data_IF_927339055504
#
_entry.id   IF_927339055504
#
_cell.length_a   1.000
_cell.length_b   1.000
_cell.length_c   1.000
_cell.angle_alpha   90.00
_cell.angle_beta   90.00
_cell.angle_gamma   90.00
#
_symmetry.space_group_name_H-M   'P 1'
#
loop_
_entity.id
_entity.type
_entity.pdbx_description
1 polymer ?
#
# COMPACT_ATOMS: atom_id res chain seq x y z
N UNK A 1 -14.21 -9.40 2.25
CA UNK A 1 -13.31 -9.23 1.63
C UNK A 1 -13.35 -8.03 0.73
N UNK A 2 -12.34 -7.48 0.21
CA UNK A 2 -12.17 -6.88 -0.88
C UNK A 2 -12.86 -6.79 -2.39
N UNK A 3 -13.64 -5.89 -2.38
CA UNK A 3 -14.47 -6.07 -3.87
C UNK A 3 -13.67 -5.93 -5.19
N UNK A 4 -13.74 -6.16 -6.60
CA UNK A 4 -13.22 -6.01 -7.80
C UNK A 4 -12.86 -5.11 -7.75
N UNK A 5 -14.02 -3.98 -7.83
CA UNK A 5 -13.64 -2.53 -8.11
C UNK A 5 -12.52 -1.60 -7.45
N UNK A 6 -13.03 -1.71 -5.83
CA UNK A 6 -12.28 -1.43 -4.54
C UNK A 6 -10.42 -2.17 -4.60
N UNK A 7 -10.38 -3.78 -4.83
CA UNK A 7 -9.37 -4.13 -5.54
C UNK A 7 -8.11 -3.53 -6.09
N UNK A 8 -9.08 -3.30 -7.08
CA UNK A 8 -8.30 -2.57 -8.25
C UNK A 8 -7.70 -1.34 -8.45
N UNK A 9 -8.52 -0.28 -7.50
CA UNK A 9 -8.12 0.77 -7.27
C UNK A 9 -6.75 0.25 -6.19
N UNK A 10 -6.94 -0.36 -5.05
CA UNK A 10 -6.23 -0.16 -4.00
C UNK A 10 -4.91 -0.73 -4.57
N UNK A 11 -4.93 -1.75 -5.28
CA UNK A 11 -3.67 -2.30 -6.28
C UNK A 11 -2.91 -1.58 -6.84
N UNK A 12 -3.53 -0.39 -7.52
CA UNK A 12 -2.98 0.74 -8.11
C UNK A 12 -2.42 1.20 -7.37
N UNK A 13 -2.94 1.76 -6.26
CA UNK A 13 -2.35 2.69 -4.96
C UNK A 13 -0.87 2.34 -4.56
N UNK A 14 -0.97 0.86 -4.76
CA UNK A 14 0.25 0.30 -3.85
C UNK A 14 1.51 0.96 -5.04
N UNK A 15 1.24 0.84 -6.27
CA UNK A 15 2.36 1.77 -6.98
C UNK A 15 3.64 0.11 -7.26
N UNK A 16 2.87 -0.92 -7.51
CA UNK A 16 3.88 -1.94 -7.23
C UNK A 16 4.83 -2.17 -8.62
N UNK A 17 6.30 -2.13 -8.07
CA UNK A 17 6.92 -2.81 -9.06
C UNK A 17 7.56 -4.47 -8.63
N UNK A 18 7.89 -4.64 -9.70
CA UNK A 18 8.76 -6.43 -10.19
C UNK A 18 8.89 -6.93 -9.00
N UNK A 19 9.80 -6.19 -7.90
CA UNK A 19 10.90 -7.05 -7.09
C UNK A 19 10.27 -6.49 -5.61
N UNK A 20 9.56 -5.90 -5.33
CA UNK A 20 8.88 -5.24 -4.45
C UNK A 20 8.42 -7.14 -3.01
N UNK A 21 8.76 -6.32 -1.63
CA UNK A 21 8.56 -6.81 -0.72
C UNK A 21 7.08 -6.39 -0.54
N UNK A 22 5.95 -7.41 -0.46
CA UNK A 22 4.41 -6.40 0.18
C UNK A 22 4.21 -7.65 0.87
N UNK A 23 3.23 -6.47 1.81
CA UNK A 23 2.86 -6.67 2.94
C UNK A 23 1.37 -6.69 2.95
N UNK A 24 0.25 -8.00 2.36
CA UNK A 24 -1.01 -7.80 2.75
C UNK A 24 -1.89 -8.43 4.39
N UNK A 25 -1.57 -7.09 5.06
CA UNK A 25 -2.23 -7.15 6.29
C UNK A 25 -4.05 -7.24 6.10
N UNK A 26 -4.13 -8.22 7.29
CA UNK A 26 -5.98 -8.36 6.91
C UNK A 26 -6.05 -8.87 5.73
N UNK A 27 -5.80 -9.85 5.31
CA UNK A 27 -5.37 -10.63 3.91
C UNK A 27 -7.18 -11.57 3.86
N UNK A 28 -7.19 -11.71 4.61
CA UNK A 28 -9.07 -12.21 4.43
C UNK A 28 -9.28 -13.28 3.80
N UNK A 29 -9.40 -13.05 2.56
CA UNK A 29 -9.63 -14.85 1.14
C UNK A 29 -8.08 -14.28 0.54
N UNK A 30 -7.68 -12.90 0.54
CA UNK A 30 -6.00 -13.33 -0.38
C UNK A 30 -6.47 -12.65 -1.41
N UNK A 31 -7.25 -11.81 -1.94
CA UNK A 31 -7.49 -11.47 -3.39
C UNK A 31 -6.96 -10.58 -3.51
N UNK A 32 -6.46 -9.60 -2.94
CA UNK A 32 -5.12 -8.09 -3.02
C UNK A 32 -3.90 -9.73 -2.70
N UNK A 33 -3.70 -10.08 -2.39
CA UNK A 33 -2.39 -11.13 -1.86
C UNK A 33 -2.09 -11.51 -3.37
N UNK A 34 -2.98 -12.40 -3.98
CA UNK A 34 -2.76 -12.76 -5.13
C UNK A 34 -2.63 -11.93 -6.44
N UNK A 35 -3.46 -11.00 -5.87
CA UNK A 35 -3.10 -9.85 -7.13
C UNK A 35 -2.28 -9.14 -7.53
N UNK A 36 -1.58 -9.22 -5.96
CA UNK A 36 0.21 -8.17 -5.60
C UNK A 36 1.19 -9.27 -6.21
N UNK A 37 1.15 -10.85 -5.77
CA UNK A 37 1.93 -11.45 -6.27
C UNK A 37 2.02 -11.65 -7.90
N UNK A 38 0.79 -11.19 -8.37
CA UNK A 38 1.30 -11.82 -10.04
C UNK A 38 1.74 -10.67 -10.77
N UNK A 39 1.95 -9.13 -9.85
CA UNK A 39 2.78 -7.79 -10.48
C UNK A 39 4.01 -8.02 -9.86
N UNK A 40 4.55 -8.61 -8.64
CA UNK A 40 5.59 -8.57 -8.54
C UNK A 40 6.25 -10.05 -8.77
N UNK A 41 6.82 -10.48 -9.98
CA UNK A 41 7.41 -12.08 -9.93
C UNK A 41 8.72 -12.11 -9.43
N UNK A 42 9.25 -11.34 -9.59
CA UNK A 42 10.96 -10.68 -9.18
C UNK A 42 10.72 -11.02 -7.44
N UNK A 43 9.61 -10.25 -6.97
CA UNK A 43 9.15 -9.99 -5.15
C UNK A 43 8.91 -11.08 -4.74
N UNK A 44 8.18 -10.92 -3.70
CA UNK A 44 7.67 -11.43 -2.69
C UNK A 44 6.52 -11.13 -1.81
N UNK A 45 5.16 -11.63 -1.38
CA UNK A 45 4.02 -11.23 -0.57
C UNK A 45 3.72 -12.06 0.59
N UNK A 46 3.54 -11.14 1.50
CA UNK A 46 3.87 -12.25 2.64
C UNK A 46 2.16 -11.33 3.04
N UNK A 47 0.96 -12.48 3.19
CA UNK A 47 -0.27 -12.36 3.52
C UNK A 47 -0.21 -12.81 5.05
N UNK A 48 -1.09 -11.85 6.06
CA UNK A 48 -1.21 -11.71 6.99
C UNK A 48 -2.39 -11.83 7.53
N UNK A 49 -2.84 -13.52 8.08
CA UNK A 49 -4.52 -13.23 8.60
C UNK A 49 -4.50 -14.13 9.84
N UNK A 50 -5.24 -14.08 10.49
CA UNK A 50 -5.49 -14.03 12.23
C UNK A 50 -6.03 -15.66 11.92
N UNK A 51 -7.45 -15.82 11.23
CA UNK A 51 -8.47 -16.71 10.82
C UNK A 51 -7.90 -18.20 10.07
N UNK A 52 -7.89 -19.13 10.41
CA UNK A 52 -7.63 -20.17 9.67
C UNK A 52 -8.07 -20.45 8.63
N UNK A 53 -9.35 -19.90 8.34
CA UNK A 53 -9.85 -20.35 7.51
C UNK A 53 -9.88 -19.54 6.38
N UNK A 54 -9.50 -18.41 6.85
CA UNK A 54 -8.72 -17.13 5.56
C UNK A 54 -7.42 -17.49 5.19
N UNK A 55 -6.78 -18.22 5.84
CA UNK A 55 -5.53 -18.71 5.60
C UNK A 55 -5.35 -19.25 4.81
N UNK A 56 -6.50 -20.91 4.89
CA UNK A 56 -7.04 -21.88 3.76
C UNK A 56 -7.27 -21.37 2.72
N UNK A 57 -8.46 -20.29 2.72
CA UNK A 57 -8.65 -20.08 1.33
C UNK A 57 -8.22 -19.11 0.48
N UNK A 58 -6.69 -18.09 1.45
CA UNK A 58 -5.64 -17.79 0.67
C UNK A 58 -4.53 -18.85 -0.24
N UNK A 59 -4.47 -19.83 0.55
CA UNK A 59 -3.49 -21.07 0.37
C UNK A 59 -4.14 -21.38 -1.34
N UNK A 60 -5.80 -21.63 -1.10
CA UNK A 60 -6.35 -22.51 -2.19
C UNK A 60 -6.45 -21.36 -3.64
N UNK A 61 -6.49 -19.74 -3.21
CA UNK A 61 -6.96 -19.17 -4.38
C UNK A 61 -5.11 -19.11 -4.97
N UNK A 62 -4.08 -18.66 -3.77
CA UNK A 62 -2.93 -18.85 -4.55
C UNK A 62 -3.04 -19.63 -5.49
N UNK A 63 -2.79 -21.02 -5.01
CA UNK A 63 -2.74 -22.21 -5.90
C UNK A 63 -3.53 -22.48 -7.40
N UNK A 64 -4.75 -21.99 -7.14
CA UNK A 64 -5.68 -21.52 -8.18
C UNK A 64 -4.86 -20.38 -8.87
N UNK A 65 -4.45 -19.98 -8.80
CA UNK A 65 -3.72 -18.24 -9.45
C UNK A 65 -2.41 -18.87 -10.19
N UNK A 66 -1.88 -19.60 -9.49
CA UNK A 66 -0.31 -20.34 -10.07
C UNK A 66 0.46 -19.64 -9.79
N UNK A 67 0.39 -18.70 -8.77
CA UNK A 67 1.18 -17.87 -7.52
C UNK A 67 2.41 -18.95 -6.47
N UNK A 68 3.63 -18.48 -6.81
CA UNK A 68 4.52 -19.53 -6.05
C UNK A 68 5.19 -18.53 -5.25
N UNK A 69 5.32 -17.01 -5.43
CA UNK A 69 5.89 -15.53 -4.77
C UNK A 69 4.84 -15.10 -3.68
N UNK A 70 4.30 -16.25 -2.93
CA UNK A 70 3.22 -15.46 -1.74
C UNK A 70 3.52 -16.75 -0.42
N UNK A 71 3.57 -16.33 0.49
CA UNK A 71 3.39 -16.93 1.91
C UNK A 71 2.85 -16.31 2.95
N UNK A 72 2.00 -17.45 3.07
CA UNK A 72 0.83 -17.10 4.28
C UNK A 72 0.81 -17.07 5.76
N UNK A 73 0.84 -16.01 6.06
CA UNK A 73 1.59 -16.33 7.72
C UNK A 73 0.04 -16.11 8.72
N UNK A 74 0.02 -17.37 9.30
CA UNK A 74 -0.96 -16.84 10.38
C UNK A 74 -0.54 -16.55 11.61
N UNK A 75 -1.84 -15.62 12.26
CA UNK A 75 -1.64 -14.34 12.99
C UNK A 75 -1.82 -13.51 13.33
N UNK A 76 -1.60 -12.77 14.60
CA UNK A 76 -2.65 -11.51 14.49
C UNK A 76 -1.41 -10.18 14.37
N UNK A 77 -1.57 -9.37 13.14
CA UNK A 77 -0.76 -7.94 13.04
C UNK A 77 -0.91 -7.18 14.54
N UNK A 78 0.15 -6.59 15.13
CA UNK A 78 1.54 -6.54 14.84
C UNK A 78 2.47 -7.62 15.22
N UNK A 79 2.17 -8.58 16.02
CA UNK A 79 2.71 -9.41 16.45
C UNK A 79 3.28 -10.80 15.34
N UNK A 80 3.02 -10.60 14.40
CA UNK A 80 2.82 -11.42 13.39
C UNK A 80 3.83 -11.20 12.22
N UNK A 81 4.31 -9.93 12.00
CA UNK A 81 4.77 -9.06 11.31
C UNK A 81 6.34 -9.40 11.72
N UNK A 82 6.69 -9.71 12.83
CA UNK A 82 8.34 -9.98 12.94
C UNK A 82 9.11 -11.55 12.27
N UNK A 83 10.09 -10.65 12.11
CA UNK A 83 11.05 -11.93 10.94
C UNK A 83 11.09 -11.98 9.89
N UNK A 84 10.57 -11.22 9.34
CA UNK A 84 10.13 -11.17 7.07
C UNK A 84 11.08 -9.90 7.17
N UNK A 85 11.69 -9.72 5.30
CA UNK A 85 11.78 -9.03 4.68
C UNK A 85 11.05 -7.33 5.22
N UNK A 86 11.75 -6.27 5.45
CA UNK A 86 11.12 -4.89 5.37
C UNK A 86 10.14 -4.49 4.24
N UNK A 87 8.79 -4.61 4.23
CA UNK A 87 7.94 -4.35 3.01
C UNK A 87 8.55 -2.92 2.82
N UNK A 88 8.26 -3.03 1.06
CA UNK A 88 8.26 -1.65 0.32
C UNK A 88 6.85 -1.41 0.06
N UNK A 89 5.96 -2.28 -0.01
CA UNK A 89 4.45 -2.18 -0.53
C UNK A 89 3.68 -2.43 1.17
N UNK A 90 2.45 -1.78 1.31
CA UNK A 90 1.84 -2.22 2.62
C UNK A 90 0.33 -2.27 2.34
N UNK A 91 -0.41 -3.28 2.44
CA UNK A 91 -1.80 -3.39 2.09
C UNK A 91 -2.39 -3.32 3.41
N UNK A 92 -3.54 -2.94 4.15
CA UNK A 92 -3.89 -3.24 5.46
C UNK A 92 -5.29 -2.77 4.80
N UNK A 93 -5.74 -4.14 4.99
CA UNK A 93 -7.13 -4.45 4.93
C UNK A 93 -7.84 -4.91 5.81
N UNK A 94 -7.59 -5.35 7.08
CA UNK A 94 -8.07 -5.11 8.56
C UNK A 94 -7.07 -4.46 9.52
N UNK A 95 -7.01 -4.26 10.48
CA UNK A 95 -6.08 -4.01 11.90
C UNK A 95 -6.40 -4.41 12.75
N UNK A 96 -7.78 -5.31 12.83
CA UNK A 96 -8.28 -6.10 14.41
C UNK A 96 -8.35 -4.63 15.65
N UNK A 97 -7.97 -3.24 15.61
CA UNK A 97 -7.95 -2.76 16.66
C UNK A 97 -6.12 -1.93 16.53
N UNK A 98 -5.16 -2.81 16.01
CA UNK A 98 -4.06 -2.40 16.26
C UNK A 98 -3.83 -1.14 15.20
N UNK A 99 -4.40 -0.53 14.58
CA UNK A 99 -3.78 0.15 13.50
C UNK A 99 -2.46 0.95 13.72
N UNK A 100 -2.36 1.89 14.89
CA UNK A 100 -1.62 3.14 15.13
C UNK A 100 -0.15 1.63 15.15
N UNK A 101 0.14 0.78 16.14
CA UNK A 101 1.23 0.04 16.81
C UNK A 101 1.14 -0.78 15.03
N UNK A 102 0.21 -1.38 14.21
CA UNK A 102 1.01 -2.23 12.53
C UNK A 102 1.95 -0.62 11.81
N UNK A 103 0.81 0.17 11.69
CA UNK A 103 1.39 1.58 11.01
C UNK A 103 2.79 2.07 11.49
N UNK A 104 2.87 1.95 12.83
CA UNK A 104 4.31 2.24 12.99
C UNK A 104 5.18 1.14 12.91
N UNK A 105 5.08 -0.07 13.41
CA UNK A 105 5.86 -1.33 12.64
C UNK A 105 6.25 -0.97 11.52
N UNK A 106 5.30 -1.18 10.63
CA UNK A 106 6.06 -1.03 9.06
C UNK A 106 6.67 0.43 8.38
N UNK A 107 6.46 1.30 9.21
CA UNK A 107 6.83 2.80 9.27
C UNK A 107 8.27 2.17 9.54
N UNK A 108 8.69 2.01 11.04
CA UNK A 108 10.13 1.34 11.63
C UNK A 108 10.34 0.55 10.64
N UNK A 109 10.18 -0.21 9.83
CA UNK A 109 11.18 -1.14 9.42
C UNK A 109 11.52 -0.75 7.90
N UNK A 110 10.63 0.19 7.47
CA UNK A 110 10.83 1.02 5.95
C UNK A 110 10.01 2.03 5.95
N UNK A 111 10.89 3.03 6.59
CA UNK A 111 10.84 4.57 6.31
C UNK A 111 10.12 5.15 5.16
N UNK A 112 10.33 4.28 4.26
CA UNK A 112 9.80 4.97 2.33
C UNK A 112 8.61 4.13 1.89
N UNK A 113 8.13 3.58 2.81
CA UNK A 113 6.98 1.76 2.47
C UNK A 113 6.11 2.97 2.06
N UNK A 114 5.32 2.47 0.67
CA UNK A 114 4.39 2.84 0.01
C UNK A 114 3.40 1.84 1.39
N UNK A 115 2.07 3.25 2.02
CA UNK A 115 0.96 2.25 2.64
C UNK A 115 -0.16 2.72 1.43
N UNK A 116 -1.17 1.43 1.94
CA UNK A 116 -2.52 1.58 1.27
C UNK A 116 -3.27 0.93 2.49
N UNK A 117 -4.65 1.75 2.33
CA UNK A 117 -5.05 1.24 3.80
C UNK A 117 -6.76 1.83 3.65
N UNK A 118 -7.19 0.69 3.22
CA UNK A 118 -8.91 0.10 3.52
C UNK A 118 -9.47 0.36 4.67
N UNK A 119 -10.86 1.30 4.84
CA UNK A 119 -11.15 1.46 5.70
C UNK A 119 -12.97 2.15 5.25
N UNK A 120 -13.77 1.31 6.34
CA UNK A 120 -14.95 1.42 5.79
C UNK A 120 -15.97 2.43 7.28
N UNK A 121 -15.11 1.54 8.73
CA UNK A 121 -15.80 2.75 9.80
C UNK A 121 -15.26 4.26 9.92
N UNK A 122 -16.16 5.18 9.92
CA UNK A 122 -15.83 6.69 10.19
C UNK A 122 -14.67 6.62 11.19
N UNK A 123 -14.81 5.55 12.35
CA UNK A 123 -13.35 5.62 13.33
C UNK A 123 -12.37 5.17 12.86
N UNK A 124 -12.34 4.09 12.05
CA UNK A 124 -11.14 3.88 11.21
C UNK A 124 -10.60 4.78 10.96
N UNK A 125 -11.24 5.69 9.69
CA UNK A 125 -11.06 6.85 8.93
C UNK A 125 -10.36 7.83 9.73
N UNK A 126 -10.86 8.36 10.83
CA UNK A 126 -10.31 9.21 11.87
C UNK A 126 -9.04 8.48 12.32
N UNK A 127 -8.61 7.44 12.98
CA UNK A 127 -7.86 7.16 13.35
C UNK A 127 -6.81 6.78 12.27
N UNK A 128 -6.87 6.60 11.35
CA UNK A 128 -5.76 6.52 10.41
C UNK A 128 -5.54 8.27 9.91
N UNK A 129 -6.24 9.20 9.85
CA UNK A 129 -6.34 10.59 9.35
C UNK A 129 -5.11 11.47 10.63
N UNK A 130 -5.77 10.64 12.09
CA UNK A 130 -4.81 11.51 12.85
C UNK A 130 -3.35 10.83 12.74
N UNK A 131 -3.24 9.54 12.75
CA UNK A 131 -1.73 9.04 12.23
C UNK A 131 -0.93 9.58 11.62
N UNK A 132 -1.42 9.93 10.26
CA UNK A 132 -0.98 10.38 9.27
C UNK A 132 -0.28 11.81 9.77
N UNK A 133 -1.59 12.36 10.38
CA UNK A 133 -0.59 13.92 10.68
C UNK A 133 0.01 13.75 11.92
N UNK A 134 -0.16 13.03 12.63
CA UNK A 134 1.18 12.89 14.04
C UNK A 134 2.30 12.10 13.28
N UNK A 135 2.80 11.51 12.04
CA UNK A 135 3.78 11.22 10.74
C UNK A 135 4.24 12.33 10.10
N UNK A 136 3.17 13.63 9.83
CA UNK A 136 3.60 14.34 8.97
C UNK A 136 3.36 13.97 7.29
N UNK A 137 2.80 13.34 7.39
CA UNK A 137 2.52 12.43 6.09
C UNK A 137 0.99 12.89 5.65
N UNK A 138 1.18 13.51 4.17
CA UNK A 138 0.24 14.20 2.93
C UNK A 138 -0.68 12.63 2.73
N UNK A 139 -2.04 11.62 2.84
CA UNK A 139 -2.08 10.88 2.45
C UNK A 139 -3.48 11.37 1.32
N UNK A 140 -3.37 10.81 -0.14
CA UNK A 140 -4.50 10.90 -0.91
C UNK A 140 -5.65 10.18 -0.01
N UNK A 141 -6.58 10.64 -0.51
CA UNK A 141 -7.64 9.93 0.25
C UNK A 141 -8.96 9.80 -0.54
N UNK A 142 -9.27 8.71 -1.12
CA UNK A 142 -10.27 8.54 -2.38
C UNK A 142 -11.72 7.73 -1.55
N UNK A 143 -13.20 8.01 -1.63
CA UNK A 143 -14.10 7.43 -1.10
C UNK A 143 -14.53 7.11 -2.62
N UNK A 144 -15.17 5.65 -2.33
CA UNK A 144 -15.46 4.80 -3.60
C UNK A 144 -16.86 3.90 -2.78
N UNK A 145 -17.76 4.33 -3.66
CA UNK A 145 -19.33 3.69 -3.38
C UNK A 145 -19.27 3.00 -4.75
N UNK A 146 -19.73 1.61 -4.54
CA UNK A 146 -20.14 0.73 -5.56
C UNK A 146 -21.49 0.11 -5.64
N UNK A 147 -22.17 0.03 -6.17
CA UNK A 147 -23.23 -0.04 -6.64
C UNK A 147 -23.89 -1.42 -7.55
N UNK A 148 -24.87 -2.41 -7.48
CA UNK A 148 -24.43 -3.36 -8.30
C UNK A 148 -25.81 -3.91 -8.39
N UNK A 149 -26.19 -4.18 -9.80
CA UNK A 149 -27.87 -4.61 -10.15
C UNK A 149 -27.38 -6.00 -9.95
N UNK A 150 -28.93 -6.25 -9.02
CA UNK A 150 -29.22 -7.65 -8.22
C UNK A 150 -30.68 -7.83 -8.85
N UNK A 151 -31.22 -9.22 -9.87
CA UNK A 151 -32.36 -9.24 -9.84
C UNK A 151 -33.06 -9.91 -8.53
N UNK A 152 -34.46 -9.08 -8.88
CA UNK A 152 -35.64 -8.97 -7.76
C UNK A 152 -36.84 -9.30 -8.86
N UNK A 153 -37.39 -10.73 -8.69
CA UNK A 153 -37.99 -10.98 -9.88
C UNK A 153 -38.11 -10.43 -11.11
N UNK A 154 -38.94 -9.77 -12.05
CA UNK A 154 -38.54 -9.64 -13.35
C UNK A 154 -37.86 -8.31 -13.11
N UNK A 155 -37.68 -7.75 -12.48
CA UNK A 155 -36.50 -6.55 -12.58
C UNK A 155 -35.30 -6.61 -11.63
N UNK A 156 -34.33 -5.85 -12.09
CA UNK A 156 -33.01 -5.35 -12.03
C UNK A 156 -32.78 -4.37 -11.44
N UNK A 157 -32.45 -4.39 -9.98
CA UNK A 157 -32.65 -2.59 -9.18
C UNK A 157 -30.75 -2.48 -8.66
N UNK A 158 -30.83 -1.59 -8.44
CA UNK A 158 -29.30 -1.39 -7.75
C UNK A 158 -29.02 -1.29 -6.21
N UNK A 159 -28.16 -2.08 -5.98
CA UNK A 159 -27.54 -2.62 -4.59
C UNK A 159 -26.48 -1.26 -4.35
N UNK A 160 -26.85 -1.16 -3.68
CA UNK A 160 -25.68 -0.12 -3.03
C UNK A 160 -25.17 -0.92 -1.81
N UNK A 161 -23.57 -0.61 -1.84
CA UNK A 161 -22.74 -1.12 -0.78
C UNK A 161 -22.16 -0.19 0.21
N UNK A 162 -21.25 -0.43 0.96
CA UNK A 162 -21.20 0.42 1.92
C UNK A 162 -19.90 1.49 1.50
N UNK A 163 -20.19 2.68 1.70
CA UNK A 163 -18.81 3.34 0.98
C UNK A 163 -17.61 2.53 1.71
N UNK A 164 -16.49 3.03 0.89
CA UNK A 164 -14.86 2.58 1.53
C UNK A 164 -14.31 4.18 0.78
N UNK A 165 -13.27 3.86 1.77
CA UNK A 165 -12.11 4.81 1.91
C UNK A 165 -10.63 4.10 1.71
N UNK A 166 -10.10 4.92 0.71
CA UNK A 166 -8.61 4.43 0.61
C UNK A 166 -7.62 5.49 0.48
N UNK A 167 -6.80 5.44 1.56
CA UNK A 167 -5.96 6.25 1.62
C UNK A 167 -4.55 5.66 1.37
N UNK A 168 -3.77 6.06 0.76
CA UNK A 168 -2.44 5.96 -0.35
C UNK A 168 -1.41 6.70 0.73
N UNK A 169 -0.27 6.83 1.29
CA UNK A 169 0.67 7.64 1.11
C UNK A 169 2.24 6.69 1.22
N UNK A 170 3.25 7.73 0.86
CA UNK A 170 4.64 6.89 0.58
C UNK A 170 5.06 7.48 1.40
N UNK A 171 5.91 7.12 2.38
CA UNK A 171 6.97 7.35 3.44
C UNK A 171 7.98 8.50 2.73
N UNK A 172 8.71 9.35 3.00
CA UNK A 172 9.66 10.12 2.98
C UNK A 172 10.98 9.30 3.65
N UNK A 173 12.15 8.99 2.62
CA UNK A 173 13.81 9.09 3.44
C UNK A 173 14.35 10.05 3.95
N UNK A 174 14.28 9.82 5.22
CA UNK A 174 14.91 11.03 6.11
C UNK A 174 15.95 11.11 5.15
N UNK A 175 16.26 12.60 4.33
CA UNK A 175 17.88 12.68 4.17
C UNK A 175 18.43 13.26 5.40
N UNK A 176 19.13 12.11 5.95
CA UNK A 176 20.34 12.70 6.95
C UNK A 176 20.73 13.66 6.34
N UNK A 177 20.99 14.64 6.48
CA UNK A 177 22.07 16.19 5.90
C UNK A 177 23.53 15.41 6.22
N UNK A 178 23.87 15.77 4.39
CA UNK A 178 25.45 15.55 4.73
C UNK A 178 26.08 16.84 4.71
N UNK A 179 25.71 17.78 5.91
CA UNK A 179 26.44 18.64 6.38
C UNK A 179 27.84 17.68 6.51
N UNK A 180 28.57 17.88 5.58
CA UNK A 180 30.20 17.76 5.88
C UNK A 180 30.51 19.50 5.59
N UNK A 181 30.95 19.60 6.87
CA UNK A 181 31.56 21.22 7.18
C UNK A 181 32.56 21.32 5.77
N UNK A 182 32.41 22.37 4.86
CA UNK A 182 32.67 22.50 3.85
C UNK A 182 33.90 23.90 4.91
N UNK A 183 35.79 23.27 4.99
CA UNK A 183 36.41 23.97 5.32
C UNK A 183 36.71 25.35 4.19
N UNK A 184 36.75 26.26 4.90
CA UNK A 184 37.34 27.45 4.55
C UNK A 184 38.54 27.79 3.85
N UNK A 185 39.02 27.31 2.64
CA UNK A 185 39.79 28.54 1.93
C UNK A 185 40.72 27.39 0.81
N UNK A 186 40.52 27.96 -0.22
CA UNK A 186 41.30 28.52 -1.42
C UNK A 186 40.63 28.91 -2.63
N UNK A 187 40.86 30.52 -2.59
CA UNK A 187 41.00 31.39 -3.89
C UNK A 187 41.70 30.96 -4.85
N UNK A 188 40.46 30.78 -6.59
CA UNK A 188 41.44 30.98 -7.37
C UNK A 188 40.46 30.66 -8.61
N UNK A 189 40.39 31.03 -9.92
CA UNK A 189 39.89 31.00 -10.88
C UNK A 189 38.93 30.86 -12.11
N UNK A 190 37.93 31.82 -12.47
CA UNK A 190 37.35 31.28 -13.41
C UNK A 190 37.55 30.64 -14.53
N UNK A 191 36.43 29.84 -15.15
CA UNK A 191 36.43 29.94 -16.55
C UNK A 191 35.19 29.75 -17.15
N UNK A 192 34.51 30.41 -17.91
CA UNK A 192 33.34 30.47 -18.55
C UNK A 192 32.68 29.23 -19.30
N UNK A 193 31.05 29.85 -19.58
CA UNK A 193 30.46 29.17 -20.33
C UNK A 193 30.04 27.72 -20.88
N UNK A 194 29.10 27.15 -20.50
CA UNK A 194 28.05 26.66 -21.56
C UNK A 194 26.18 26.24 -21.11
N UNK A 195 25.93 27.43 -21.77
CA UNK A 195 24.07 27.44 -22.12
C UNK A 195 23.73 25.74 -22.56
N UNK A 196 23.11 25.17 -21.47
CA UNK A 196 22.28 24.08 -22.33
C UNK A 196 21.08 24.29 -21.67
N UNK A 197 19.70 24.34 -22.29
CA UNK A 197 18.81 24.72 -21.94
C UNK A 197 17.93 22.99 -21.97
N UNK A 198 17.86 22.64 -20.33
CA UNK A 198 16.64 21.65 -20.42
C UNK A 198 15.06 21.60 -20.67
N UNK A 199 15.09 21.17 -21.67
CA UNK A 199 13.68 21.37 -21.58
C UNK A 199 13.26 19.75 -21.35
N UNK A 200 12.33 19.52 -20.45
CA UNK A 200 11.62 18.97 -19.75
C UNK A 200 10.15 18.55 -20.68
N UNK A 201 9.90 17.54 -21.57
CA UNK A 201 8.40 17.36 -21.90
C UNK A 201 6.99 16.93 -21.39
N UNK A 202 6.45 17.74 -21.30
CA UNK A 202 5.39 17.32 -20.04
C UNK A 202 4.59 16.57 -21.35
N UNK A 203 4.33 15.26 -20.91
CA UNK A 203 3.40 14.33 -21.39
C UNK A 203 1.52 14.79 -20.88
N UNK A 204 1.17 15.52 -21.38
CA UNK A 204 -0.42 15.81 -21.33
C UNK A 204 -1.07 14.14 -21.97
N UNK A 205 -1.60 13.62 -20.79
CA UNK A 205 -2.33 12.71 -21.44
C UNK A 205 -3.93 13.14 -21.13
N UNK A 206 -4.55 13.96 -22.05
CA UNK A 206 -6.09 14.17 -22.23
C UNK A 206 -6.26 12.88 -22.32
N UNK A 207 -7.52 12.26 -21.30
CA UNK A 207 -8.89 11.34 -22.06
C UNK A 207 -9.63 11.67 -20.56
#
# INVERSE_FOLDING_TARGET
MTKSEVRAVSVSKLELCRDNIVYDIGAGTGSVSVEAALKVPEGHVYAFEQKEEGCALIRANAEKAGVKNLTVVPGKAPESLYGYPAPDRVFLGGSSGNMEEILDLVTELNPAVQLVINVIALESLSQAMEWFRKKGWEPEVVCMQVSRAAKRGPYHMMQAQNPIYILAAQGQQTQQSQNVPVAPGQNGRAQKDADFPRTHPMMLLIF
#
